data_IF_094415055874
#
_entry.id   IF_094415055874
#
_cell.length_a   1.000
_cell.length_b   1.000
_cell.length_c   1.000
_cell.angle_alpha   90.00
_cell.angle_beta   90.00
_cell.angle_gamma   90.00
#
_symmetry.space_group_name_H-M   'P 1'
#
loop_
_entity.id
_entity.type
_entity.pdbx_description
1 polymer ?
#
# COMPACT_ATOMS: atom_id res chain seq x y z
N UNK A 1 -22.58 -35.90 -35.75
CA UNK A 1 -21.37 -36.00 -35.37
C UNK A 1 -20.68 -35.40 -34.74
N UNK A 2 -20.33 -36.53 -33.81
CA UNK A 2 -19.20 -35.40 -32.10
C UNK A 2 -18.00 -34.87 -32.46
N UNK A 3 -17.72 -33.86 -32.53
CA UNK A 3 -16.12 -33.93 -32.35
C UNK A 3 -15.32 -33.85 -31.09
N UNK A 4 -14.78 -35.00 -30.80
CA UNK A 4 -13.82 -34.58 -28.98
C UNK A 4 -13.16 -33.93 -29.26
N UNK A 5 -12.87 -32.71 -29.01
CA UNK A 5 -11.89 -31.34 -28.55
C UNK A 5 -10.94 -31.96 -27.23
N UNK A 6 -10.37 -32.72 -27.98
CA UNK A 6 -9.06 -32.63 -26.33
C UNK A 6 -8.59 -31.51 -26.25
N UNK A 7 -8.61 -30.61 -25.29
CA UNK A 7 -7.97 -29.52 -25.12
C UNK A 7 -6.37 -30.02 -23.89
N UNK A 8 -5.36 -29.73 -23.78
CA UNK A 8 -4.15 -29.63 -23.55
C UNK A 8 -4.31 -28.78 -22.36
N UNK A 9 -4.22 -29.37 -21.27
CA UNK A 9 -4.41 -28.65 -19.86
C UNK A 9 -3.12 -27.94 -19.37
N UNK A 10 -2.06 -28.53 -19.54
CA UNK A 10 -0.93 -28.08 -19.26
C UNK A 10 -0.46 -27.00 -19.56
N UNK A 11 -0.71 -25.98 -20.61
CA UNK A 11 -0.33 -24.52 -20.32
C UNK A 11 -1.27 -23.96 -19.74
N UNK A 12 -2.64 -24.13 -19.54
CA UNK A 12 -3.30 -23.63 -18.52
C UNK A 12 -3.15 -23.51 -17.05
N UNK A 13 -2.97 -24.73 -16.89
CA UNK A 13 -2.03 -25.36 -15.36
C UNK A 13 -0.78 -24.34 -15.18
N UNK A 14 0.10 -24.00 -16.07
CA UNK A 14 1.44 -23.32 -16.14
C UNK A 14 0.90 -22.01 -15.79
N UNK A 15 -0.23 -21.15 -16.47
CA UNK A 15 -0.56 -19.55 -15.95
C UNK A 15 -1.13 -19.93 -15.07
N UNK A 16 -2.04 -20.93 -14.66
CA UNK A 16 -2.66 -20.73 -12.95
C UNK A 16 -1.66 -20.85 -12.04
N UNK A 17 -0.99 -21.21 -12.32
CA UNK A 17 0.08 -21.55 -11.41
C UNK A 17 1.15 -20.51 -10.96
N UNK A 18 1.52 -19.78 -12.53
CA UNK A 18 2.26 -18.16 -12.25
C UNK A 18 1.20 -17.26 -11.63
N UNK A 19 -0.27 -16.91 -12.16
CA UNK A 19 -0.39 -16.16 -11.43
C UNK A 19 -1.04 -16.55 -10.08
N UNK A 20 -0.93 -17.74 -9.46
CA UNK A 20 -0.67 -17.90 -8.14
C UNK A 20 0.37 -17.19 -7.36
N UNK A 21 1.80 -17.70 -8.05
CA UNK A 21 2.96 -17.13 -7.41
C UNK A 21 3.06 -15.63 -7.26
N UNK A 22 2.45 -14.49 -8.57
CA UNK A 22 2.21 -13.47 -8.62
C UNK A 22 1.39 -13.11 -7.85
N UNK A 23 0.05 -13.58 -7.00
CA UNK A 23 -0.70 -12.63 -6.17
C UNK A 23 -0.21 -12.65 -5.06
N UNK A 24 0.84 -13.94 -4.64
CA UNK A 24 1.45 -14.26 -3.55
C UNK A 24 2.81 -13.24 -2.98
N UNK A 25 3.36 -13.11 -4.34
CA UNK A 25 4.16 -12.20 -4.35
C UNK A 25 3.41 -10.10 -3.98
N UNK A 26 2.39 -10.15 -5.03
CA UNK A 26 1.83 -8.93 -4.48
C UNK A 26 1.28 -8.66 -3.09
N UNK A 27 1.26 -9.96 -2.75
CA UNK A 27 0.65 -9.71 -0.68
C UNK A 27 1.32 -9.50 -0.30
N UNK A 28 2.68 -10.51 -0.85
CA UNK A 28 3.96 -9.75 0.39
C UNK A 28 4.03 -8.22 0.17
N UNK A 29 4.52 -7.81 -1.17
CA UNK A 29 4.85 -5.60 -0.96
C UNK A 29 3.28 -5.43 -0.37
N UNK A 30 2.25 -5.42 -0.76
CA UNK A 30 0.62 -5.03 0.36
C UNK A 30 1.79 -4.88 1.89
N UNK A 31 1.86 -6.40 2.25
CA UNK A 31 2.24 -6.30 3.79
C UNK A 31 3.29 -5.88 4.22
N UNK A 32 4.28 -5.03 3.11
CA UNK A 32 5.81 -4.49 3.77
C UNK A 32 5.32 -3.30 3.29
N UNK A 33 4.15 -2.54 2.55
CA UNK A 33 3.73 -1.05 2.19
C UNK A 33 3.10 -0.47 3.47
N UNK A 34 2.17 -1.42 4.05
CA UNK A 34 1.61 -1.24 5.27
C UNK A 34 2.25 -1.12 6.35
N UNK A 35 3.58 -1.53 6.68
CA UNK A 35 4.54 -1.70 7.62
C UNK A 35 5.02 -0.64 7.16
N UNK A 36 5.47 -0.16 6.20
CA UNK A 36 6.27 0.93 5.49
C UNK A 36 5.19 2.43 6.42
N UNK A 37 4.11 2.70 5.47
CA UNK A 37 2.80 3.25 6.08
C UNK A 37 3.13 3.55 7.74
N UNK A 38 2.62 2.60 8.45
CA UNK A 38 2.43 2.42 9.93
C UNK A 38 3.75 2.36 10.40
N UNK A 39 5.02 2.84 9.88
CA UNK A 39 6.24 2.98 10.44
C UNK A 39 6.20 4.65 10.40
N UNK A 40 6.32 5.30 9.24
CA UNK A 40 6.42 6.80 8.47
C UNK A 40 5.95 7.20 9.67
N UNK A 41 4.91 6.94 10.25
CA UNK A 41 3.98 8.22 11.97
C UNK A 41 5.07 7.94 12.90
N UNK A 42 4.72 9.70 13.12
CA UNK A 42 5.76 9.57 14.39
C UNK A 42 7.24 10.39 14.50
N UNK A 43 7.55 10.42 12.82
CA UNK A 43 8.96 10.27 12.37
C UNK A 43 8.78 11.85 11.77
N UNK A 44 8.30 12.66 11.87
CA UNK A 44 8.27 14.20 11.49
C UNK A 44 8.54 14.87 12.53
N UNK A 45 9.46 16.06 12.45
CA UNK A 45 9.50 17.17 13.48
C UNK A 45 8.42 17.66 13.99
N UNK A 46 8.14 17.88 15.18
CA UNK A 46 7.26 18.59 15.99
C UNK A 46 6.45 20.13 15.35
N UNK A 47 5.68 20.23 15.20
CA UNK A 47 5.02 21.52 14.68
C UNK A 47 4.39 22.26 15.70
N UNK A 48 2.81 22.09 15.37
CA UNK A 48 1.88 23.05 16.30
C UNK A 48 1.66 22.02 17.56
N UNK A 49 1.80 22.77 18.53
CA UNK A 49 1.12 22.12 19.71
C UNK A 49 -0.09 22.22 20.16
N UNK A 50 -0.92 21.57 20.28
CA UNK A 50 -2.62 22.08 20.76
C UNK A 50 -3.01 20.92 21.67
N UNK A 51 -3.10 21.59 23.20
CA UNK A 51 -3.30 21.14 24.39
C UNK A 51 -2.06 20.27 24.34
N UNK A 52 -2.38 18.75 24.29
CA UNK A 52 -1.69 17.79 24.76
C UNK A 52 -0.74 17.19 23.75
N UNK A 53 -1.20 17.19 22.54
CA UNK A 53 -1.03 16.82 21.36
C UNK A 53 0.09 18.25 20.56
N UNK A 54 1.38 17.21 19.72
CA UNK A 54 2.13 17.89 18.94
C UNK A 54 1.59 17.10 17.45
N UNK A 55 1.10 18.72 16.66
CA UNK A 55 0.93 17.93 15.33
C UNK A 55 2.90 18.05 14.52
N UNK A 56 2.93 16.96 13.28
CA UNK A 56 4.00 17.17 12.88
C UNK A 56 4.40 18.51 12.08
N UNK A 57 5.29 18.91 11.31
CA UNK A 57 5.41 19.74 10.28
C UNK A 57 4.49 19.51 9.10
N UNK A 58 3.58 20.29 8.38
CA UNK A 58 3.91 19.89 6.70
C UNK A 58 4.20 19.46 6.15
N UNK A 59 4.18 18.15 5.07
CA UNK A 59 4.94 17.34 4.13
C UNK A 59 5.01 16.17 5.20
N UNK A 60 5.16 16.45 6.46
CA UNK A 60 5.63 15.27 6.90
C UNK A 60 4.54 13.78 7.41
N UNK A 61 4.89 13.10 7.55
CA UNK A 61 3.51 11.75 8.39
C UNK A 61 2.94 12.67 9.61
N UNK A 62 1.92 12.03 9.79
CA UNK A 62 1.28 12.71 11.27
C UNK A 62 1.97 12.25 12.29
N UNK A 63 1.95 13.20 13.09
CA UNK A 63 2.64 12.59 14.67
C UNK A 63 1.72 12.37 15.42
N UNK A 64 2.35 11.15 16.40
CA UNK A 64 1.53 10.52 16.98
C UNK A 64 0.71 10.58 17.68
N UNK A 65 -0.68 10.95 17.62
CA UNK A 65 -1.61 10.82 18.70
C UNK A 65 -2.78 10.01 18.27
N UNK A 66 -2.29 8.85 17.15
CA UNK A 66 -3.82 8.84 16.46
C UNK A 66 -3.30 6.91 16.54
N UNK A 67 -3.03 6.92 17.39
CA UNK A 67 -2.54 4.70 17.69
C UNK A 67 -4.05 4.32 17.00
N UNK A 68 -4.98 4.81 16.97
CA UNK A 68 -6.03 4.20 16.37
C UNK A 68 -6.67 4.73 14.97
N UNK A 69 -5.74 5.43 14.26
CA UNK A 69 -5.58 5.55 12.88
C UNK A 69 -4.36 4.72 12.59
N UNK A 70 -3.26 4.64 13.29
CA UNK A 70 -1.77 3.47 13.30
C UNK A 70 -2.53 1.89 12.68
N UNK A 71 -3.44 1.80 13.80
CA UNK A 71 -4.41 0.49 13.84
C UNK A 71 -5.38 0.30 12.78
N UNK A 72 -5.63 1.18 11.81
CA UNK A 72 -6.82 1.29 11.15
C UNK A 72 -6.38 0.96 9.73
N UNK A 73 -5.56 1.14 9.26
CA UNK A 73 -4.28 0.65 8.38
C UNK A 73 -4.39 -0.18 7.94
N UNK A 74 -4.83 -0.82 6.70
CA UNK A 74 -4.77 -2.36 6.37
C UNK A 74 -4.99 -2.76 4.84
N UNK A 75 -4.36 -3.58 4.72
CA UNK A 75 -4.40 -4.53 3.35
C UNK A 75 -4.79 -5.50 2.73
N UNK A 76 -6.18 -6.07 2.25
CA UNK A 76 -6.55 -6.48 1.92
C UNK A 76 -6.41 -7.30 0.34
N UNK A 77 -6.52 -8.76 -0.17
CA UNK A 77 -7.21 -8.53 -1.56
C UNK A 77 -8.57 -8.46 -1.92
N UNK A 78 -8.89 -8.06 -3.17
CA UNK A 78 -10.21 -7.54 -3.61
C UNK A 78 -10.34 -8.93 -4.49
N UNK A 79 -9.85 -9.21 -5.35
CA UNK A 79 -9.47 -10.08 -5.89
C UNK A 79 -8.21 -11.05 -6.47
N UNK A 80 -8.25 -12.01 -7.62
CA UNK A 80 -6.64 -12.45 -8.20
C UNK A 80 -5.84 -11.43 -8.48
N UNK A 81 -4.83 -11.02 -8.35
CA UNK A 81 -4.13 -9.80 -8.82
C UNK A 81 -4.21 -8.48 -8.49
N UNK A 82 -5.27 -8.38 -7.63
CA UNK A 82 -5.73 -7.03 -7.33
C UNK A 82 -5.75 -6.51 -5.41
N UNK A 83 -4.89 -5.76 -4.89
CA UNK A 83 -4.73 -5.81 -3.38
C UNK A 83 -4.84 -4.29 -3.61
N UNK A 84 -5.64 -3.74 -2.72
CA UNK A 84 -5.72 -2.48 -2.04
C UNK A 84 -5.20 -2.41 -0.69
N UNK A 85 -4.78 -1.34 -0.36
CA UNK A 85 -4.34 -0.65 0.76
C UNK A 85 -5.14 0.35 1.57
N UNK A 86 -5.90 0.30 2.75
CA UNK A 86 -6.75 1.60 2.98
C UNK A 86 -6.31 2.37 4.46
N UNK A 87 -6.93 3.34 4.56
CA UNK A 87 -6.52 3.97 5.97
C UNK A 87 -7.41 3.87 7.10
N UNK A 88 -8.67 3.06 6.98
CA UNK A 88 -9.43 2.48 7.33
C UNK A 88 -10.53 3.76 8.28
N UNK A 89 -10.10 5.24 8.11
CA UNK A 89 -10.99 6.17 8.75
C UNK A 89 -11.56 7.18 7.15
N UNK A 90 -12.94 8.35 7.17
CA UNK A 90 -12.65 8.70 6.51
C UNK A 90 -11.83 10.13 5.63
N UNK A 91 -10.91 10.74 7.29
CA UNK A 91 -10.26 11.83 7.00
C UNK A 91 -8.76 11.44 6.76
N UNK A 92 -8.42 10.43 6.30
CA UNK A 92 -7.04 9.83 5.90
C UNK A 92 -6.90 10.80 4.15
N UNK A 93 -7.76 10.81 3.90
CA UNK A 93 -7.33 11.54 2.34
C UNK A 93 -7.07 13.19 2.64
N UNK A 94 -7.60 13.39 3.98
CA UNK A 94 -7.32 14.69 4.38
C UNK A 94 -6.25 15.30 4.92
N UNK A 95 -5.58 13.81 5.71
CA UNK A 95 -4.11 14.20 5.60
C UNK A 95 -2.98 14.04 4.37
N UNK A 96 -2.97 13.34 3.91
CA UNK A 96 -2.75 13.34 2.11
C UNK A 96 -2.73 14.31 1.36
N UNK A 97 -3.82 14.57 1.24
CA UNK A 97 -3.96 15.95 0.21
C UNK A 97 -4.23 17.94 1.00
N UNK A 98 -4.63 17.38 2.12
CA UNK A 98 -4.34 18.52 2.56
C UNK A 98 -5.92 19.32 2.99
N UNK A 99 -6.46 20.25 3.17
CA UNK A 99 -7.91 21.14 3.46
C UNK A 99 -7.21 22.42 3.09
N UNK A 100 -8.48 22.70 3.16
CA UNK A 100 -8.42 24.59 2.88
C UNK A 100 -7.49 25.16 4.26
N UNK A 101 -7.64 24.82 5.40
CA UNK A 101 -7.19 25.19 6.52
C UNK A 101 -6.01 24.31 7.15
N UNK A 102 -5.68 23.07 6.71
CA UNK A 102 -4.27 22.36 6.95
C UNK A 102 -4.12 21.76 5.83
N UNK A 103 -2.47 22.12 5.87
CA UNK A 103 -1.57 21.75 5.04
C UNK A 103 -1.48 19.98 4.89
N UNK A 104 -1.04 19.79 3.66
CA UNK A 104 -0.77 17.69 3.34
C UNK A 104 0.13 17.45 4.72
N UNK A 105 0.21 16.42 5.33
CA UNK A 105 0.66 15.39 6.10
C UNK A 105 0.90 14.10 5.19
N UNK A 106 1.27 13.46 4.24
CA UNK A 106 1.21 12.58 3.32
C UNK A 106 2.41 11.33 3.99
N UNK A 107 1.54 10.28 3.62
CA UNK A 107 2.13 8.99 4.77
C UNK A 107 2.21 7.56 3.88
N UNK A 108 1.21 7.92 3.01
CA UNK A 108 0.23 6.93 1.73
C UNK A 108 1.53 6.79 0.93
N UNK A 109 1.13 8.36 -0.40
CA UNK A 109 1.71 8.44 -1.10
C UNK A 109 3.09 8.38 -1.45
N UNK A 110 4.20 9.05 -0.40
CA UNK A 110 5.66 7.90 -0.69
C UNK A 110 5.79 7.00 -0.27
N UNK A 111 5.40 6.06 0.35
CA UNK A 111 5.34 5.09 0.13
C UNK A 111 5.11 3.88 -1.12
N UNK A 112 4.12 4.52 -1.82
CA UNK A 112 3.77 3.96 -2.78
C UNK A 112 4.61 4.71 -3.90
N UNK A 113 5.30 5.80 -4.39
CA UNK A 113 6.37 6.17 -5.06
C UNK A 113 7.18 5.12 -5.13
N UNK A 114 7.81 5.09 -3.64
CA UNK A 114 9.16 4.40 -3.39
C UNK A 114 8.62 2.91 -3.97
N UNK A 115 7.82 2.19 -3.67
CA UNK A 115 7.91 1.02 -4.28
C UNK A 115 7.62 0.77 -5.87
N UNK A 116 6.56 1.95 -5.93
CA UNK A 116 6.88 1.66 -7.31
C UNK A 116 8.42 1.65 -7.88
N UNK A 117 8.97 2.51 -7.54
CA UNK A 117 10.35 2.33 -8.07
C UNK A 117 11.03 0.88 -7.97
N UNK A 118 11.08 0.42 -6.58
CA UNK A 118 11.93 -0.16 -6.48
C UNK A 118 11.04 -1.56 -7.04
N UNK A 119 10.37 -1.91 -7.77
CA UNK A 119 9.54 -2.73 -8.17
C UNK A 119 9.93 -2.38 -9.60
N UNK A 120 10.33 -1.29 -10.66
CA UNK A 120 10.65 -1.12 -11.86
C UNK A 120 12.00 -1.30 -11.98
N UNK A 121 12.95 -1.04 -10.76
CA UNK A 121 13.97 -1.62 -10.61
C UNK A 121 14.29 -3.00 -10.90
N UNK A 122 13.76 -3.90 -9.63
CA UNK A 122 13.63 -5.21 -9.57
C UNK A 122 12.99 -5.95 -10.79
N UNK A 123 11.81 -4.86 -12.17
CA UNK A 123 11.74 -6.02 -12.93
C UNK A 123 13.07 -5.22 -14.00
N UNK A 124 13.53 -4.83 -14.20
CA UNK A 124 14.55 -4.51 -14.84
C UNK A 124 16.06 -5.29 -14.54
N UNK A 125 15.92 -6.05 -13.66
CA UNK A 125 17.11 -7.23 -13.35
C UNK A 125 16.45 -8.15 -13.17
N UNK A 126 15.12 -8.87 -13.41
CA UNK A 126 13.99 -9.61 -13.99
C UNK A 126 14.31 -10.65 -12.65
N UNK A 127 13.86 -9.83 -11.33
CA UNK A 127 13.61 -10.03 -10.00
C UNK A 127 12.09 -10.37 -9.68
N UNK A 128 11.34 -9.76 -10.60
CA UNK A 128 10.26 -9.42 -10.89
C UNK A 128 9.36 -11.26 -11.41
N UNK A 129 8.71 -12.03 -10.60
CA UNK A 129 7.60 -13.10 -10.77
C UNK A 129 6.78 -13.34 -11.84
#
# INVERSE_FOLDING_TARGET
MGSTVRIDDTILKQIQGDTAGRDDWLRGIREQMVGDIVKSHGTGPPGIQYGDHVASQPGHPPNVDLNAFRGSIKGRRIKLLDHIIEDGVAHGIMMEDGTEDVEPRPSFRPVFDEWQKKIEDEATEGLVP
#
